data_IF_508551138892
#
_entry.id   IF_508551138892
#
_cell.length_a   1.000
_cell.length_b   1.000
_cell.length_c   1.000
_cell.angle_alpha   90.00
_cell.angle_beta   90.00
_cell.angle_gamma   90.00
#
_symmetry.space_group_name_H-M   'P 1'
#
loop_
_entity.id
_entity.type
_entity.pdbx_description
1 polymer ?
#
# COMPACT_ATOMS: atom_id res chain seq x y z
N UNK A 1 9.06 -10.58 -24.01
CA UNK A 1 10.45 -11.01 -23.23
C UNK A 1 10.47 -11.78 -22.37
N UNK A 2 10.41 -12.66 -21.92
CA UNK A 2 10.17 -13.30 -20.26
C UNK A 2 10.81 -13.13 -19.91
N UNK A 3 11.09 -12.48 -18.18
CA UNK A 3 12.04 -12.63 -17.37
C UNK A 3 12.39 -13.94 -16.67
N UNK A 4 13.45 -14.64 -16.89
CA UNK A 4 13.62 -15.71 -16.75
C UNK A 4 14.68 -15.65 -15.30
N UNK A 5 13.38 -15.59 -14.19
CA UNK A 5 13.40 -16.12 -13.06
C UNK A 5 14.67 -17.12 -13.05
N UNK A 6 16.05 -16.94 -12.46
CA UNK A 6 17.20 -17.56 -12.31
C UNK A 6 16.41 -18.60 -10.98
N UNK A 7 16.12 -19.64 -11.31
CA UNK A 7 16.08 -20.78 -10.37
C UNK A 7 17.32 -20.56 -9.59
N UNK A 8 17.23 -20.54 -8.22
CA UNK A 8 18.67 -20.27 -7.57
C UNK A 8 18.83 -21.42 -6.59
N UNK A 9 19.50 -22.52 -6.47
CA UNK A 9 19.49 -23.81 -5.87
C UNK A 9 19.18 -23.51 -4.37
N UNK A 10 18.28 -23.45 -3.65
CA UNK A 10 18.12 -23.21 -1.74
C UNK A 10 18.52 -24.73 -1.39
N UNK A 11 19.37 -24.77 -0.62
CA UNK A 11 19.18 -25.96 0.24
C UNK A 11 19.23 -25.05 2.38
N UNK A 12 18.15 -25.43 2.64
CA UNK A 12 17.92 -25.81 3.65
C UNK A 12 17.87 -26.85 5.01
N UNK A 13 18.57 -26.76 6.10
CA UNK A 13 18.80 -28.01 7.58
C UNK A 13 16.98 -27.79 8.21
N UNK A 14 16.03 -28.75 8.27
CA UNK A 14 14.83 -28.56 9.20
C UNK A 14 15.12 -29.84 9.82
N UNK A 15 14.64 -29.62 10.96
CA UNK A 15 14.81 -30.46 11.89
C UNK A 15 13.66 -31.97 11.21
N UNK A 16 13.87 -33.38 12.06
CA UNK A 16 13.79 -34.37 11.46
C UNK A 16 11.38 -34.49 11.38
N UNK A 17 11.39 -34.18 12.45
CA UNK A 17 9.80 -33.94 12.73
C UNK A 17 9.42 -33.43 11.26
N UNK A 18 9.85 -32.14 11.16
CA UNK A 18 9.36 -31.14 9.97
C UNK A 18 9.54 -31.72 8.83
N UNK A 19 10.37 -32.58 8.52
CA UNK A 19 10.77 -33.53 7.64
C UNK A 19 9.83 -34.52 6.76
N UNK A 20 9.01 -35.07 8.08
CA UNK A 20 8.48 -36.23 8.11
C UNK A 20 7.09 -35.62 8.15
N UNK A 21 6.60 -34.57 8.78
CA UNK A 21 5.56 -33.87 8.00
C UNK A 21 5.76 -33.42 6.58
N UNK A 22 6.43 -32.76 6.05
CA UNK A 22 6.58 -32.51 4.71
C UNK A 22 5.98 -33.74 3.68
N UNK A 23 6.66 -35.09 4.05
CA UNK A 23 6.34 -36.46 4.07
C UNK A 23 5.11 -37.03 3.71
N UNK A 24 4.46 -36.45 4.80
CA UNK A 24 2.69 -36.79 5.43
C UNK A 24 2.17 -36.03 4.04
N UNK A 25 2.25 -34.31 4.10
CA UNK A 25 1.36 -33.50 3.07
C UNK A 25 1.68 -34.10 1.67
N UNK A 26 2.71 -34.87 0.95
CA UNK A 26 3.37 -35.19 -0.26
C UNK A 26 2.38 -36.26 -0.36
N UNK A 27 2.84 -37.49 0.47
CA UNK A 27 2.35 -38.37 0.46
C UNK A 27 0.69 -38.56 0.18
N UNK A 28 0.27 -37.48 0.75
CA UNK A 28 -1.86 -37.02 0.74
C UNK A 28 -1.88 -36.51 -0.52
N UNK A 29 -0.83 -36.19 -1.30
CA UNK A 29 -1.20 -35.18 -2.21
C UNK A 29 -1.75 -34.00 -1.74
N UNK A 30 -1.83 -33.03 -1.17
CA UNK A 30 -1.50 -31.48 -0.84
C UNK A 30 -0.32 -30.91 -1.54
N UNK A 31 0.59 -31.45 -1.74
CA UNK A 31 1.77 -31.01 -2.04
C UNK A 31 2.07 -32.13 -3.19
N UNK A 32 2.65 -31.75 -4.44
CA UNK A 32 3.40 -32.17 -5.47
C UNK A 32 4.83 -32.64 -5.18
N UNK A 33 6.27 -31.98 -4.09
CA UNK A 33 6.92 -32.19 -3.58
C UNK A 33 7.64 -31.66 -2.72
N UNK A 34 8.56 -32.11 -1.74
CA UNK A 34 9.07 -30.84 -0.54
C UNK A 34 9.69 -29.88 -1.05
N UNK A 35 9.95 -29.48 -2.67
CA UNK A 35 10.13 -28.46 -2.96
C UNK A 35 9.27 -27.58 -3.30
N UNK A 36 7.90 -28.03 -3.68
CA UNK A 36 6.89 -27.17 -3.76
C UNK A 36 6.21 -27.01 -2.66
N UNK A 37 6.16 -27.52 -1.39
CA UNK A 37 6.05 -27.05 -0.33
C UNK A 37 6.47 -25.89 0.56
N UNK A 38 7.72 -25.82 0.34
CA UNK A 38 9.16 -25.47 0.67
C UNK A 38 8.66 -24.04 0.55
N UNK A 39 8.78 -23.73 -1.39
CA UNK A 39 8.27 -22.76 -2.07
C UNK A 39 6.94 -22.31 -1.48
N UNK A 40 6.43 -22.68 -1.47
CA UNK A 40 4.79 -22.19 -0.94
C UNK A 40 4.76 -21.57 0.79
N UNK A 41 5.30 -22.52 1.29
CA UNK A 41 5.78 -22.01 2.78
C UNK A 41 6.38 -21.18 2.57
N UNK A 42 7.67 -20.69 2.16
CA UNK A 42 8.28 -19.53 2.24
C UNK A 42 7.46 -17.90 1.40
N UNK A 43 6.94 -18.59 0.40
CA UNK A 43 6.10 -17.55 0.26
C UNK A 43 5.12 -16.96 1.06
N UNK A 44 4.40 -17.81 1.77
CA UNK A 44 3.45 -17.35 2.90
C UNK A 44 4.07 -16.65 3.92
N UNK A 45 5.12 -17.21 4.60
CA UNK A 45 5.74 -16.51 5.58
C UNK A 45 6.71 -15.24 4.99
N UNK A 46 7.06 -14.61 3.89
CA UNK A 46 7.42 -13.26 3.37
C UNK A 46 6.44 -12.68 3.28
N UNK A 47 5.15 -13.34 2.83
CA UNK A 47 4.05 -12.36 2.65
C UNK A 47 3.46 -11.61 3.89
N UNK A 48 3.35 -12.47 4.91
CA UNK A 48 3.22 -12.08 6.32
C UNK A 48 4.16 -11.14 6.98
N UNK A 49 5.42 -11.56 6.88
CA UNK A 49 6.25 -10.28 7.11
C UNK A 49 6.43 -8.97 6.47
N UNK A 50 5.83 -9.53 5.42
CA UNK A 50 5.39 -7.64 4.66
C UNK A 50 4.69 -7.16 5.01
N UNK A 51 3.23 -7.90 4.96
CA UNK A 51 2.06 -7.07 5.89
C UNK A 51 2.61 -6.76 7.35
N UNK A 52 2.79 -7.22 8.29
CA UNK A 52 3.65 -6.87 9.32
C UNK A 52 4.36 -5.57 9.17
N UNK A 53 5.41 -5.61 8.40
CA UNK A 53 6.28 -4.38 8.28
C UNK A 53 5.28 -3.69 7.62
N UNK A 54 4.66 -3.54 6.70
CA UNK A 54 3.61 -2.18 6.15
C UNK A 54 2.89 -2.02 7.15
N UNK A 55 1.72 -2.41 7.96
CA UNK A 55 1.51 -2.44 9.34
C UNK A 55 2.05 -1.85 9.84
N UNK A 56 3.67 -1.57 10.45
CA UNK A 56 4.20 -1.30 11.40
C UNK A 56 4.59 0.04 11.06
N UNK A 57 4.78 0.16 9.74
CA UNK A 57 4.75 1.33 8.93
C UNK A 57 3.41 2.62 9.42
N UNK A 58 2.79 1.74 8.56
CA UNK A 58 1.25 2.64 8.90
C UNK A 58 0.66 2.79 10.05
N UNK A 59 0.65 2.08 11.25
CA UNK A 59 0.98 2.05 12.53
C UNK A 59 2.20 3.59 12.96
N UNK A 60 2.77 3.53 12.24
CA UNK A 60 4.25 4.78 12.16
C UNK A 60 4.06 6.45 12.23
N UNK A 61 2.88 5.96 11.20
CA UNK A 61 2.10 7.04 10.33
C UNK A 61 0.87 7.30 11.74
N UNK A 62 1.14 8.39 12.22
CA UNK A 62 0.06 8.03 13.53
C UNK A 62 -1.01 9.15 13.22
N UNK A 63 -1.59 8.83 14.04
CA UNK A 63 -2.67 10.00 14.16
C UNK A 63 -2.56 11.33 13.98
N UNK A 64 -1.71 11.94 15.14
CA UNK A 64 -0.69 12.80 15.13
C UNK A 64 -0.27 13.37 14.07
N UNK A 65 0.72 11.86 13.22
CA UNK A 65 0.97 12.65 11.92
C UNK A 65 -0.22 13.25 10.88
N UNK A 66 -1.35 12.65 10.63
CA UNK A 66 -2.40 13.26 10.40
C UNK A 66 -3.36 14.41 10.91
N UNK A 67 -2.74 14.60 11.77
CA UNK A 67 -3.93 15.48 12.50
C UNK A 67 -2.75 16.66 12.79
N UNK A 68 -1.57 16.75 12.23
CA UNK A 68 -0.47 17.54 12.14
C UNK A 68 -0.57 18.39 10.94
N UNK A 69 -0.40 17.61 9.98
CA UNK A 69 -0.40 17.34 8.53
C UNK A 69 -1.94 18.43 7.98
N UNK A 70 -3.17 17.72 8.91
CA UNK A 70 -4.44 18.34 8.96
C UNK A 70 -4.16 20.14 9.27
N UNK A 71 -4.17 20.36 10.68
CA UNK A 71 -3.13 21.75 10.81
C UNK A 71 -2.58 22.42 10.64
N UNK A 72 -1.51 21.99 10.14
CA UNK A 72 -0.67 22.40 8.97
C UNK A 72 -1.74 22.91 7.54
N UNK A 73 -1.99 22.29 7.29
CA UNK A 73 -3.06 22.52 6.08
C UNK A 73 -4.12 23.66 6.07
N UNK A 74 -4.93 23.46 7.67
CA UNK A 74 -5.86 24.54 8.17
C UNK A 74 -5.21 25.70 8.19
N UNK A 75 -3.76 26.19 8.46
CA UNK A 75 -3.21 26.88 8.84
C UNK A 75 -2.42 27.56 7.65
N UNK A 76 -2.14 26.58 6.71
CA UNK A 76 -1.90 27.26 5.00
C UNK A 76 -3.12 27.95 5.09
N UNK A 77 -4.14 27.57 4.90
CA UNK A 77 -6.02 27.56 4.07
C UNK A 77 -6.03 29.19 4.88
N UNK A 78 -5.78 29.25 6.30
CA UNK A 78 -5.88 30.64 7.46
C UNK A 78 -5.25 31.97 6.35
N UNK A 79 -3.78 31.70 6.13
CA UNK A 79 -2.76 32.18 5.83
C UNK A 79 -3.11 32.71 4.58
N UNK A 80 -3.56 31.76 3.76
CA UNK A 80 -3.85 32.02 2.18
C UNK A 80 -2.50 31.66 1.56
N UNK A 81 -1.80 31.60 2.35
CA UNK A 81 -0.30 30.75 1.80
C UNK A 81 -0.66 29.39 0.53
N UNK A 82 -1.11 29.77 -0.44
CA UNK A 82 -1.23 28.76 -1.61
C UNK A 82 0.32 28.86 -2.26
N UNK A 83 0.71 27.80 -2.08
CA UNK A 83 2.05 27.86 -3.36
C UNK A 83 1.26 28.28 -4.77
N UNK A 84 1.64 28.41 -5.93
CA UNK A 84 0.80 28.99 -7.01
C UNK A 84 0.54 28.19 -8.20
N UNK A 85 0.25 26.75 -7.32
CA UNK A 85 -1.25 26.18 -7.96
C UNK A 85 -2.46 26.56 -8.65
N UNK A 86 -2.29 27.97 -8.41
CA UNK A 86 -3.61 28.93 -8.01
C UNK A 86 -4.25 29.19 -9.70
N UNK A 87 -3.52 28.91 -10.73
CA UNK A 87 -3.99 29.67 -11.78
C UNK A 87 -5.04 28.70 -12.27
N UNK A 88 -5.40 27.28 -12.12
CA UNK A 88 -6.15 26.46 -12.77
C UNK A 88 -7.57 26.38 -11.55
N UNK A 89 -7.44 26.39 -10.13
CA UNK A 89 -7.75 26.64 -9.10
C UNK A 89 -8.79 27.65 -8.73
N UNK A 90 -8.15 28.59 -9.39
CA UNK A 90 -8.98 30.37 -9.53
C UNK A 90 -9.64 30.36 -10.48
N UNK A 91 -9.40 29.84 -11.49
CA UNK A 91 -9.66 29.62 -13.13
C UNK A 91 -11.22 29.33 -13.20
N UNK A 92 -11.19 27.40 -12.51
CA UNK A 92 -12.06 26.92 -12.27
C UNK A 92 -13.30 27.95 -10.50
N UNK A 93 -12.72 28.21 -9.92
CA UNK A 93 -13.87 29.22 -8.93
C UNK A 93 -14.52 30.10 -9.59
N UNK A 94 -14.05 31.09 -10.33
CA UNK A 94 -14.44 31.86 -11.31
C UNK A 94 -15.62 32.03 -12.16
N UNK A 95 -14.85 30.31 -12.47
CA UNK A 95 -16.10 29.69 -13.63
C UNK A 95 -17.53 29.40 -12.93
N UNK A 96 -17.80 28.46 -11.70
CA UNK A 96 -18.27 28.48 -10.79
C UNK A 96 -19.10 30.01 -10.42
N UNK A 97 -18.64 30.83 -10.49
CA UNK A 97 -19.33 32.06 -9.46
C UNK A 97 -19.76 32.24 -10.75
N UNK A 98 -19.23 32.57 -12.04
CA UNK A 98 -19.99 32.86 -13.33
C UNK A 98 -21.36 32.35 -13.85
N UNK A 99 -21.13 31.10 -13.33
CA UNK A 99 -22.27 30.24 -13.87
C UNK A 99 -23.30 30.28 -12.59
N UNK A 100 -22.85 29.94 -11.09
CA UNK A 100 -23.91 30.37 -10.13
C UNK A 100 -24.23 32.40 -9.93
N UNK A 101 -23.97 32.86 -10.66
CA UNK A 101 -24.07 34.57 -10.99
C UNK A 101 -25.71 34.35 -12.19
N UNK A 102 -25.69 33.31 -13.15
CA UNK A 102 -26.20 33.50 -14.42
C UNK A 102 -27.46 32.46 -13.79
N UNK A 103 -27.47 31.49 -12.94
CA UNK A 103 -28.45 31.06 -12.34
C UNK A 103 -29.39 31.36 -11.53
N UNK A 104 -28.75 32.37 -10.18
CA UNK A 104 -29.03 32.65 -9.37
C UNK A 104 -29.53 34.72 -9.91
N UNK A 105 -29.20 35.23 -10.98
CA UNK A 105 -29.81 36.30 -11.36
C UNK A 105 -28.55 37.49 -10.26
N UNK A 106 -28.08 37.21 -9.36
CA UNK A 106 -27.18 38.24 -8.47
C UNK A 106 -26.55 38.59 -9.67
N UNK A 107 -26.80 40.02 -9.54
CA UNK A 107 -25.59 40.85 -9.78
C UNK A 107 -24.84 41.56 -9.19
N UNK A 108 -23.77 41.20 -8.59
CA UNK A 108 -22.78 41.98 -8.14
C UNK A 108 -21.67 41.00 -7.17
#
# INVERSE_FOLDING_TARGET
MGETGTDHPISVRLPGYVVEKIDELVREKEFRSRSDFIKFAVTMALGQIMMEKARKRAKKLTLEDLKREAEEAWEKLKRGEFEEEGSEVLKALREINEETKRLTGAEG
#
